data_IF_870914550001
#
_entry.id   IF_870914550001
#
_cell.length_a   1.000
_cell.length_b   1.000
_cell.length_c   1.000
_cell.angle_alpha   90.00
_cell.angle_beta   90.00
_cell.angle_gamma   90.00
#
_symmetry.space_group_name_H-M   'P 1'
#
loop_
_entity.id
_entity.type
_entity.pdbx_description
1 polymer ?
#
# COMPACT_ATOMS: atom_id res chain seq x y z
N UNK A 1 10.77 14.53 6.65
CA UNK A 1 11.24 13.04 6.65
C UNK A 1 10.81 12.17 5.46
N UNK A 2 11.32 11.22 4.89
CA UNK A 2 10.48 10.73 3.76
C UNK A 2 9.10 10.08 4.14
N UNK A 3 8.58 9.01 2.99
CA UNK A 3 7.35 8.38 3.11
C UNK A 3 8.13 6.71 4.31
N UNK A 4 9.13 6.93 4.28
CA UNK A 4 9.85 5.69 5.37
C UNK A 4 8.91 5.04 6.43
N UNK A 5 8.51 4.16 7.14
CA UNK A 5 7.68 3.65 7.81
C UNK A 5 6.80 2.37 7.37
N UNK A 6 5.68 2.39 8.46
CA UNK A 6 4.83 1.38 8.47
C UNK A 6 3.25 2.03 8.46
N UNK A 7 2.27 1.72 7.50
CA UNK A 7 1.13 2.50 7.07
C UNK A 7 0.38 1.26 6.94
N UNK A 8 -0.83 1.95 6.88
CA UNK A 8 -2.01 0.98 6.77
C UNK A 8 -3.45 1.88 6.12
N UNK A 9 -4.02 1.16 5.05
CA UNK A 9 -5.35 1.62 4.36
C UNK A 9 -6.35 1.31 5.12
N UNK A 10 -7.30 2.03 4.63
CA UNK A 10 -9.33 1.35 4.82
C UNK A 10 -9.49 0.56 4.70
N UNK A 11 -8.85 -0.03 3.84
CA UNK A 11 -9.28 -1.57 3.83
C UNK A 11 -8.71 -2.61 4.69
N UNK A 12 -7.51 -2.13 5.69
CA UNK A 12 -6.56 -2.70 6.41
C UNK A 12 -5.60 -3.56 6.10
N UNK A 13 -5.54 -3.06 4.98
CA UNK A 13 -3.75 -3.58 4.29
C UNK A 13 -2.61 -2.76 5.20
N UNK A 14 -1.82 -3.56 4.92
CA UNK A 14 -0.54 -3.11 5.44
C UNK A 14 0.75 -2.80 4.72
N UNK A 15 1.53 -1.60 4.77
CA UNK A 15 2.19 -1.57 3.90
C UNK A 15 4.09 -0.77 4.85
N UNK A 16 4.86 -1.52 4.57
CA UNK A 16 6.14 -1.04 5.52
C UNK A 16 7.23 -0.76 4.06
N UNK A 17 7.40 0.83 4.50
CA UNK A 17 8.42 1.44 3.52
C UNK A 17 9.41 1.51 3.76
N UNK A 18 10.77 1.20 2.92
CA UNK A 18 11.91 1.70 3.01
C UNK A 18 12.10 2.92 2.03
N UNK A 19 12.82 3.92 2.71
CA UNK A 19 13.07 4.80 1.62
C UNK A 19 14.78 5.42 1.35
N UNK A 20 15.34 5.52 0.47
CA UNK A 20 16.89 5.83 0.22
C UNK A 20 16.64 7.06 -0.19
N UNK A 21 17.91 7.81 0.00
CA UNK A 21 18.26 9.74 -0.10
C UNK A 21 18.16 9.86 -1.49
N UNK A 22 18.00 8.88 -2.26
CA UNK A 22 18.34 8.71 -3.78
C UNK A 22 16.52 8.69 -4.52
N UNK A 23 15.55 8.32 -3.56
CA UNK A 23 13.87 8.33 -4.18
C UNK A 23 13.25 6.91 -4.07
N UNK A 24 14.40 6.04 -4.27
CA UNK A 24 13.93 4.55 -3.93
C UNK A 24 13.01 4.56 -2.81
N UNK A 25 12.25 3.40 -3.27
CA UNK A 25 11.12 2.95 -2.33
C UNK A 25 11.16 1.19 -2.68
N UNK A 26 11.55 0.72 -0.95
CA UNK A 26 11.17 -0.62 -1.15
C UNK A 26 10.29 -1.33 -0.35
N UNK A 27 9.94 -2.65 -0.13
CA UNK A 27 9.39 -2.81 1.25
C UNK A 27 8.64 -4.17 1.18
N UNK A 28 7.76 -3.80 1.54
CA UNK A 28 6.45 -5.17 1.74
C UNK A 28 4.84 -4.60 2.04
N UNK A 29 4.28 -5.10 1.14
CA UNK A 29 2.78 -5.07 1.25
C UNK A 29 2.14 -6.32 1.56
N UNK A 30 1.27 -6.10 2.58
CA UNK A 30 0.25 -7.05 2.98
C UNK A 30 -1.23 -6.46 2.24
N UNK A 31 -1.84 -7.34 2.00
CA UNK A 31 -3.21 -7.39 1.74
C UNK A 31 -4.20 -8.00 2.63
N UNK A 32 -5.64 -7.74 3.01
CA UNK A 32 -6.24 -7.93 3.75
C UNK A 32 -7.61 -8.18 3.34
N UNK A 33 -7.45 -8.26 1.54
CA UNK A 33 -8.86 -8.25 1.28
C UNK A 33 -8.16 -8.96 -0.24
N UNK A 34 -8.84 -9.93 -1.05
CA UNK A 34 -8.99 -10.22 -2.47
C UNK A 34 -8.20 -11.46 -1.89
N UNK A 35 -7.79 -12.22 -3.04
CA UNK A 35 -7.04 -13.54 -3.20
C UNK A 35 -5.44 -13.36 -2.88
N UNK A 36 -4.93 -12.53 -1.76
CA UNK A 36 -3.75 -12.69 -1.41
C UNK A 36 -3.20 -12.99 -0.12
N UNK A 37 -2.40 -13.69 0.06
CA UNK A 37 -1.96 -13.96 1.38
C UNK A 37 -0.55 -13.92 1.90
N UNK A 38 -0.33 -13.60 3.07
CA UNK A 38 1.26 -12.77 3.21
C UNK A 38 1.61 -11.79 2.94
N UNK A 39 2.82 -11.39 2.79
CA UNK A 39 4.18 -10.79 2.27
C UNK A 39 4.46 -10.18 0.87
N UNK A 40 4.13 -9.11 0.10
CA UNK A 40 4.59 -9.34 -1.16
C UNK A 40 5.34 -7.96 -1.31
N UNK A 41 6.57 -8.23 -2.07
CA UNK A 41 7.45 -7.57 -2.59
C UNK A 41 7.39 -6.10 -2.70
N UNK A 42 7.23 -4.62 -2.65
CA UNK A 42 6.70 -3.48 -3.17
C UNK A 42 8.19 -2.67 -3.79
N UNK A 43 8.30 -2.49 -4.92
CA UNK A 43 9.57 -1.49 -5.33
C UNK A 43 8.60 -0.22 -5.75
N UNK A 44 8.86 0.90 -5.88
CA UNK A 44 9.14 2.13 -6.36
C UNK A 44 9.71 3.73 -6.39
N UNK A 45 9.40 4.77 -6.63
CA UNK A 45 10.12 5.73 -6.60
C UNK A 45 9.40 7.13 -5.73
N UNK A 46 10.18 8.15 -5.10
CA UNK A 46 9.03 9.12 -4.56
C UNK A 46 9.97 10.19 -4.83
N UNK A 47 9.68 11.18 -5.06
CA UNK A 47 10.50 12.77 -4.90
C UNK A 47 11.26 13.13 -3.50
N UNK A 48 12.27 12.80 -3.28
CA UNK A 48 12.90 12.93 -2.05
C UNK A 48 13.50 14.74 -1.60
N UNK A 49 12.80 15.26 -2.85
CA UNK A 49 13.23 16.39 -2.49
C UNK A 49 12.06 17.69 -3.05
N UNK A 50 10.83 17.38 -2.81
CA UNK A 50 9.64 18.11 -2.56
C UNK A 50 10.08 19.55 -2.60
N UNK A 51 8.97 20.61 -2.90
CA UNK A 51 9.64 22.39 -2.57
C UNK A 51 8.95 22.67 -1.42
N UNK A 52 9.43 23.49 -1.00
CA UNK A 52 8.97 23.70 0.62
C UNK A 52 7.57 23.67 0.82
N UNK A 53 6.87 23.39 1.86
CA UNK A 53 5.12 23.07 1.78
C UNK A 53 4.50 22.44 0.65
N UNK A 54 4.83 21.36 0.13
CA UNK A 54 4.39 20.73 -0.99
C UNK A 54 4.58 19.25 -0.43
N UNK A 55 3.23 18.38 -1.04
CA UNK A 55 3.57 17.26 -0.83
C UNK A 55 4.76 16.40 -1.71
N UNK A 56 5.27 15.19 -1.52
CA UNK A 56 6.16 14.67 -2.35
C UNK A 56 5.10 13.62 -3.03
N UNK A 57 5.58 13.41 -4.55
CA UNK A 57 5.09 12.45 -5.86
C UNK A 57 5.60 11.16 -4.89
N UNK A 58 4.83 10.36 -5.24
CA UNK A 58 5.02 8.94 -4.98
C UNK A 58 4.54 7.82 -6.02
N UNK A 59 5.46 6.80 -6.01
CA UNK A 59 4.63 5.62 -6.81
C UNK A 59 5.37 4.14 -6.17
N UNK A 60 4.87 3.17 -6.39
CA UNK A 60 5.15 1.85 -6.30
C UNK A 60 4.55 0.97 -7.35
N UNK A 61 5.09 -0.32 -6.92
CA UNK A 61 4.22 -1.54 -7.96
C UNK A 61 4.52 -3.22 -7.48
N UNK A 62 3.39 -3.68 -6.93
CA UNK A 62 3.42 -4.67 -5.76
C UNK A 62 2.92 -5.81 -6.98
N UNK A 63 3.78 -6.98 -7.08
CA UNK A 63 3.49 -8.73 -8.38
C UNK A 63 2.61 -9.61 -7.03
N UNK A 64 1.57 -9.54 -7.46
CA UNK A 64 0.83 -10.81 -6.77
C UNK A 64 1.60 -12.04 -6.42
N UNK A 65 2.67 -11.98 -6.35
CA UNK A 65 3.26 -13.22 -6.89
C UNK A 65 4.55 -13.46 -5.16
N UNK A 66 4.10 -14.45 -4.52
CA UNK A 66 4.84 -14.98 -3.17
C UNK A 66 5.28 -16.26 -3.34
N UNK A 67 5.68 -17.08 -2.17
CA UNK A 67 5.99 -18.39 -1.34
C UNK A 67 4.60 -19.02 -1.32
N UNK A 68 3.62 -18.12 -0.90
CA UNK A 68 2.06 -18.30 -0.74
C UNK A 68 1.27 -18.97 -2.09
N UNK A 69 1.25 -18.16 -3.41
CA UNK A 69 1.26 -18.46 -4.39
C UNK A 69 1.13 -17.39 -5.11
N UNK A 70 0.74 -17.17 -6.65
CA UNK A 70 0.29 -16.34 -7.62
C UNK A 70 -0.97 -16.00 -8.46
N UNK A 71 -1.33 -14.48 -8.41
CA UNK A 71 -2.53 -13.98 -8.43
C UNK A 71 -2.48 -13.95 -9.75
N UNK A 72 -1.69 -13.65 -10.95
CA UNK A 72 -1.48 -13.47 -11.88
C UNK A 72 -1.89 -12.24 -12.17
N UNK A 73 -1.04 -11.10 -11.25
CA UNK A 73 -1.68 -9.83 -11.53
C UNK A 73 -0.83 -9.04 -11.16
N UNK A 74 -1.03 -7.80 -11.29
CA UNK A 74 0.42 -6.41 -10.79
C UNK A 74 -0.85 -5.04 -10.30
N UNK A 75 -0.78 -5.02 -9.33
CA UNK A 75 -1.07 -3.27 -8.88
C UNK A 75 0.06 -2.16 -8.89
N UNK A 76 0.03 -1.21 -9.57
CA UNK A 76 0.78 -0.02 -9.01
C UNK A 76 -0.16 0.48 -8.59
N UNK A 77 0.50 1.67 -7.75
CA UNK A 77 0.22 2.77 -7.06
C UNK A 77 0.28 3.82 -7.30
N UNK A 78 0.38 5.22 -7.83
CA UNK A 78 0.45 6.50 -8.00
C UNK A 78 -0.08 8.07 -7.16
N UNK A 79 0.64 8.90 -7.00
CA UNK A 79 -0.28 9.85 -5.86
C UNK A 79 0.83 10.27 -4.66
N UNK A 80 0.50 10.97 -3.36
CA UNK A 80 1.12 11.72 -2.95
C UNK A 80 1.17 11.25 -1.42
N UNK A 81 2.32 11.50 -1.16
CA UNK A 81 2.88 11.81 0.44
C UNK A 81 2.71 13.01 1.16
N UNK A 82 2.04 13.59 2.06
CA UNK A 82 1.85 14.37 2.72
C UNK A 82 2.81 14.52 4.06
N UNK A 83 3.70 15.30 3.96
CA UNK A 83 4.31 15.31 5.81
C UNK A 83 4.57 15.90 7.15
N UNK A 84 2.77 16.47 6.48
CA UNK A 84 2.24 17.07 7.45
C UNK A 84 1.52 16.65 8.39
N UNK A 85 0.30 15.71 7.70
CA UNK A 85 -0.39 15.26 7.59
C UNK A 85 0.13 13.56 8.10
N UNK A 86 0.98 13.16 7.78
CA UNK A 86 1.37 11.72 7.84
C UNK A 86 0.47 10.90 7.03
N UNK A 87 -0.13 11.02 5.60
CA UNK A 87 -0.82 10.46 4.89
C UNK A 87 -0.35 10.16 3.79
N UNK A 88 -0.50 9.54 2.99
CA UNK A 88 -0.32 8.40 1.57
C UNK A 88 -1.68 8.72 0.83
N UNK A 89 -2.05 8.92 -0.08
CA UNK A 89 -3.12 9.50 -1.02
C UNK A 89 -2.66 9.02 -2.24
N UNK A 90 -3.34 7.79 -2.91
CA UNK A 90 -2.75 6.94 -4.31
C UNK A 90 -4.14 6.53 -4.89
N UNK A 91 -3.88 6.80 -6.01
CA UNK A 91 -5.13 6.19 -7.60
C UNK A 91 -3.73 4.63 -7.94
N UNK A 92 -4.71 3.51 -7.92
CA UNK A 92 -4.02 2.21 -8.17
C UNK A 92 -4.76 1.70 -9.50
N UNK A 93 -4.14 1.14 -10.12
CA UNK A 93 -4.24 0.29 -11.12
C UNK A 93 -3.79 -1.14 -11.03
N UNK A 94 -5.10 -1.79 -10.99
CA UNK A 94 -4.43 -3.50 -10.80
C UNK A 94 -5.08 -4.20 -12.49
N UNK A 95 -4.02 -4.97 -12.85
CA UNK A 95 -3.96 -5.44 -13.93
C UNK A 95 -3.97 -7.04 -13.50
N UNK A 96 -4.95 -7.83 -14.27
CA UNK A 96 -5.05 -9.32 -14.11
C UNK A 96 -4.73 -10.18 -15.67
N UNK A 97 -4.34 -10.80 -15.43
CA UNK A 97 -4.14 -11.98 -16.60
C UNK A 97 -5.09 -13.41 -16.64
N UNK A 98 -5.39 -13.97 -17.28
CA UNK A 98 -6.43 -14.81 -18.10
C UNK A 98 -7.37 -14.55 -18.34
N UNK A 99 -7.93 -15.31 -19.04
CA UNK A 99 -8.97 -15.79 -20.03
C UNK A 99 -10.68 -14.75 -19.65
N UNK A 100 -10.29 -14.66 -18.85
CA UNK A 100 -12.07 -13.86 -18.19
C UNK A 100 -10.95 -11.92 -18.12
N UNK A 101 -10.11 -12.02 -17.88
CA UNK A 101 -9.34 -10.53 -17.61
C UNK A 101 -8.98 -9.96 -19.51
N UNK A 102 -9.40 -10.74 -20.54
CA UNK A 102 -8.84 -10.19 -21.48
C UNK A 102 -9.06 -8.82 -22.01
N UNK A 103 -8.53 -7.99 -22.85
CA UNK A 103 -8.89 -6.80 -23.76
C UNK A 103 -9.11 -5.63 -22.31
N UNK A 104 -10.46 -5.05 -22.61
CA UNK A 104 -10.74 -3.89 -22.21
C UNK A 104 -11.04 -4.44 -20.27
N UNK A 105 -11.39 -5.17 -20.09
CA UNK A 105 -11.71 -5.16 -18.23
C UNK A 105 -10.65 -5.70 -17.91
N UNK A 106 -8.95 -6.36 -18.10
CA UNK A 106 -8.25 -6.40 -17.72
C UNK A 106 -7.48 -5.55 -16.92
N UNK A 107 -8.10 -4.59 -16.43
CA UNK A 107 -7.19 -3.28 -15.54
C UNK A 107 -8.79 -3.18 -14.75
N UNK A 108 -8.66 -3.03 -13.47
CA UNK A 108 -9.33 -1.99 -12.43
C UNK A 108 -8.18 -0.73 -11.98
N UNK A 109 -9.86 0.16 -11.44
CA UNK A 109 -9.13 1.29 -11.24
C UNK A 109 -9.56 1.49 -9.60
N UNK A 110 -9.07 2.29 -8.84
CA UNK A 110 -9.41 2.63 -7.35
C UNK A 110 -8.93 3.40 -6.64
N UNK A 111 -8.71 3.82 -5.40
CA UNK A 111 -8.25 4.87 -4.82
C UNK A 111 -8.14 4.21 -3.26
N UNK A 112 -6.54 4.34 -2.42
CA UNK A 112 -6.48 4.08 -1.52
C UNK A 112 -5.87 5.16 -0.69
N UNK A 113 -6.48 5.06 0.75
CA UNK A 113 -5.45 6.19 1.81
C UNK A 113 -4.85 5.54 2.74
N UNK A 114 -3.58 5.74 2.97
CA UNK A 114 -2.75 5.25 3.91
C UNK A 114 -2.59 6.36 5.17
N UNK A 115 -3.02 5.99 6.36
CA UNK A 115 -2.45 6.18 7.63
C UNK A 115 -1.10 5.69 8.27
N UNK A 116 -0.18 6.59 8.82
CA UNK A 116 1.31 5.95 9.50
C UNK A 116 0.97 5.24 10.76
N UNK A 117 1.28 3.81 10.47
CA UNK A 117 1.29 3.44 11.87
C UNK A 117 2.34 3.66 13.00
N UNK A 118 2.40 4.27 14.62
CA UNK A 118 2.57 4.09 15.19
C UNK A 118 3.69 3.36 15.70
N UNK A 119 5.05 3.25 15.71
CA UNK A 119 5.44 2.22 16.32
C UNK A 119 5.24 1.74 17.44
N UNK A 120 4.42 1.94 18.63
CA UNK A 120 3.62 1.22 19.72
C UNK A 120 2.44 0.10 19.44
N UNK A 121 1.89 0.47 17.62
CA UNK A 121 0.66 -0.53 17.89
C UNK A 121 1.79 -1.79 17.37
N UNK A 122 1.61 -2.91 18.28
CA UNK A 122 2.03 -4.31 18.27
C UNK A 122 1.03 -5.06 16.94
N UNK A 123 1.53 -5.76 16.18
CA UNK A 123 0.78 -6.31 15.05
C UNK A 123 0.05 -7.01 16.33
N UNK A 124 -1.62 -6.85 16.67
CA UNK A 124 -2.33 -7.88 17.79
C UNK A 124 -3.52 -6.64 18.09
N UNK A 125 -3.17 -5.46 18.09
CA UNK A 125 -3.89 -4.89 19.49
C UNK A 125 -5.02 -4.07 18.63
N UNK A 126 -5.88 -4.64 17.51
CA UNK A 126 -7.21 -4.20 17.10
C UNK A 126 -8.14 -5.23 17.04
N UNK A 127 -8.25 -6.16 17.84
CA UNK A 127 -9.44 -7.04 18.31
C UNK A 127 -9.92 -6.66 19.59
N UNK A 128 -10.05 -5.59 20.06
CA UNK A 128 -11.27 -5.52 21.41
C UNK A 128 -12.48 -4.60 21.15
N UNK A 129 -13.05 -4.12 20.46
CA UNK A 129 -14.06 -3.44 20.28
C UNK A 129 -15.66 -3.82 19.78
N UNK A 130 -15.61 -5.37 19.77
CA UNK A 130 -17.70 -5.63 18.96
C UNK A 130 -17.63 -6.50 20.82
N UNK A 131 -17.22 -6.93 21.45
CA UNK A 131 -17.37 -7.76 22.91
C UNK A 131 -18.52 -6.60 23.81
N UNK A 132 -19.27 -5.64 23.75
CA UNK A 132 -20.28 -4.89 24.68
C UNK A 132 -21.04 -4.07 23.77
N UNK A 133 -22.50 -5.02 23.35
CA UNK A 133 -23.66 -4.72 23.71
C UNK A 133 -24.52 -6.24 23.45
N UNK A 134 -24.71 -6.98 23.76
CA UNK A 134 -26.02 -8.12 23.76
C UNK A 134 -26.20 -8.25 25.76
N UNK A 135 -26.47 -7.90 26.24
CA UNK A 135 -27.64 -8.21 27.68
C UNK A 135 -28.82 -8.24 27.19
#
# INVERSE_FOLDING_TARGET
MGPEGAWRNELGATMRLVASPDGLLTGTYESHVGRAAGRYPLAGRFDPAPPADAHAAVGWTVVWNNERGNSHSVTTWCGRYDPEADLVHATWLLTAEGAEHTGWCSTRVGQDLFIRLDATVRPGDSASADAVSRS
#
